data_IF_420465134181
#
_entry.id   IF_420465134181
#
_cell.length_a   1.000
_cell.length_b   1.000
_cell.length_c   1.000
_cell.angle_alpha   90.00
_cell.angle_beta   90.00
_cell.angle_gamma   90.00
#
_symmetry.space_group_name_H-M   'P 1'
#
loop_
_entity.id
_entity.type
_entity.pdbx_description
1 polymer ?
#
# COMPACT_ATOMS: atom_id res chain seq x y z
N UNK A 1 11.63 13.06 -12.51
CA UNK A 1 12.27 11.86 -12.13
C UNK A 1 10.25 11.78 -11.35
N UNK A 2 9.69 10.57 -11.67
CA UNK A 2 8.72 10.27 -10.95
C UNK A 2 8.81 9.63 -9.73
N UNK A 3 8.35 9.80 -8.28
CA UNK A 3 8.25 9.53 -7.53
C UNK A 3 7.80 7.87 -6.93
N UNK A 4 8.23 6.86 -6.34
CA UNK A 4 7.04 5.88 -6.21
C UNK A 4 5.81 6.52 -5.69
N UNK A 5 5.53 7.34 -5.14
CA UNK A 5 3.99 7.49 -5.06
C UNK A 5 3.47 8.32 -6.11
N UNK A 6 4.11 8.89 -7.12
CA UNK A 6 3.56 9.17 -8.26
C UNK A 6 3.30 8.37 -8.82
N UNK A 7 3.85 7.12 -8.72
CA UNK A 7 3.75 6.43 -9.75
C UNK A 7 2.44 5.62 -9.34
N UNK A 8 2.49 5.84 -8.16
CA UNK A 8 1.22 4.78 -7.49
C UNK A 8 0.22 5.35 -7.77
N UNK A 9 -0.38 6.81 -7.19
CA UNK A 9 -1.19 7.20 -7.99
C UNK A 9 -1.91 7.34 -9.56
N UNK A 10 -0.57 7.00 -10.16
CA UNK A 10 -1.46 6.71 -11.94
C UNK A 10 -1.82 5.65 -12.12
N UNK A 11 -1.15 4.79 -11.43
CA UNK A 11 -1.55 3.39 -11.36
C UNK A 11 -3.05 2.80 -10.89
N UNK A 12 -3.44 3.66 -9.99
CA UNK A 12 -4.44 3.60 -9.00
C UNK A 12 -5.73 3.69 -9.91
N UNK A 13 -5.82 5.31 -11.05
CA UNK A 13 -6.45 5.54 -11.82
C UNK A 13 -6.14 5.08 -13.05
N UNK A 14 -5.49 4.68 -13.52
CA UNK A 14 -5.24 3.93 -15.07
C UNK A 14 -5.26 2.62 -14.99
N UNK A 15 -5.51 1.65 -13.93
CA UNK A 15 -5.20 0.42 -13.89
C UNK A 15 -5.99 -0.22 -12.42
N UNK A 16 -6.71 0.71 -12.37
CA UNK A 16 -7.40 0.47 -10.94
C UNK A 16 -8.05 -1.22 -10.67
N UNK A 17 -8.70 -1.84 -11.24
CA UNK A 17 -9.11 -3.10 -11.23
C UNK A 17 -7.83 -4.36 -12.02
N UNK A 18 -6.43 -3.87 -12.35
CA UNK A 18 -5.82 -4.97 -12.81
C UNK A 18 -4.75 -5.13 -11.37
N UNK A 19 -4.72 -6.48 -11.23
CA UNK A 19 -3.81 -7.13 -10.45
C UNK A 19 -2.56 -6.60 -10.17
N UNK A 20 -2.40 -5.64 -8.75
CA UNK A 20 -0.63 -5.55 -8.73
C UNK A 20 -0.26 -6.04 -7.86
N UNK A 21 -0.93 -7.02 -6.90
CA UNK A 21 0.06 -8.10 -5.78
C UNK A 21 -0.78 -9.15 -5.87
N UNK A 22 0.33 -10.24 -5.90
CA UNK A 22 0.02 -11.90 -5.68
C UNK A 22 0.30 -11.97 -4.37
N UNK A 23 -0.18 -12.41 -3.31
CA UNK A 23 0.43 -12.62 -2.19
C UNK A 23 0.35 -14.20 -1.75
N UNK A 24 1.18 -15.11 -1.59
CA UNK A 24 1.02 -16.61 -1.40
C UNK A 24 0.82 -16.63 0.26
N UNK A 25 -0.24 -17.03 0.74
CA UNK A 25 -0.50 -17.66 1.93
C UNK A 25 -0.56 -18.83 2.39
N UNK A 26 -0.27 -19.86 3.04
CA UNK A 26 -0.65 -21.11 3.38
C UNK A 26 -0.91 -22.04 2.16
N UNK A 27 -0.63 -22.10 1.31
CA UNK A 27 -0.24 -22.57 0.11
C UNK A 27 -1.50 -22.08 -1.04
N UNK A 28 -1.93 -20.85 -0.49
CA UNK A 28 -3.09 -20.68 -1.27
C UNK A 28 -2.57 -18.93 -1.70
N UNK A 29 -2.89 -18.54 -2.63
CA UNK A 29 -2.54 -17.75 -3.54
C UNK A 29 -3.81 -16.68 -3.38
N UNK A 30 -3.68 -15.33 -3.22
CA UNK A 30 -4.70 -14.38 -2.89
C UNK A 30 -4.02 -13.39 -4.04
N UNK A 31 -5.07 -12.49 -4.65
CA UNK A 31 -4.55 -11.40 -5.01
C UNK A 31 -5.39 -10.51 -5.21
N UNK A 32 -4.55 -9.26 -5.44
CA UNK A 32 -5.22 -7.35 -5.18
C UNK A 32 -4.93 -6.65 -6.23
N UNK A 33 -6.02 -5.87 -6.27
CA UNK A 33 -5.94 -5.22 -7.60
C UNK A 33 -5.20 -3.86 -7.32
N UNK A 34 -4.74 -3.16 -8.33
CA UNK A 34 -4.05 -1.40 -7.72
C UNK A 34 -5.21 -1.02 -7.01
N UNK A 35 -6.63 -0.85 -7.29
CA UNK A 35 -7.58 -0.11 -6.04
C UNK A 35 -7.58 -0.51 -4.61
N UNK A 36 -7.43 -2.30 -4.26
CA UNK A 36 -7.69 -2.42 -2.98
C UNK A 36 -6.45 -2.14 -2.03
N UNK A 37 -5.22 -2.02 -2.79
CA UNK A 37 -4.00 -2.06 -2.15
C UNK A 37 -4.04 -0.66 -1.97
N UNK A 38 -4.23 0.24 -2.57
CA UNK A 38 -4.09 1.50 -2.63
C UNK A 38 -5.08 1.94 -1.17
N UNK A 39 -6.59 1.60 -1.48
CA UNK A 39 -7.54 1.71 0.02
C UNK A 39 -6.95 1.22 1.61
N UNK A 40 -5.93 0.40 1.12
CA UNK A 40 -5.62 -0.41 2.19
C UNK A 40 -4.30 0.61 2.82
N UNK A 41 -3.61 0.70 1.58
CA UNK A 41 -2.54 1.83 1.66
C UNK A 41 -3.02 2.91 2.99
N UNK A 42 -4.17 4.04 2.39
CA UNK A 42 -4.67 4.76 3.23
C UNK A 42 -5.29 5.07 4.14
N UNK A 43 -5.43 3.32 4.56
CA UNK A 43 -5.91 3.22 6.18
C UNK A 43 -4.73 3.05 7.17
N UNK A 44 -3.63 2.77 6.52
CA UNK A 44 -2.53 2.40 7.32
C UNK A 44 -1.91 3.87 7.65
N UNK A 45 -1.73 4.45 6.53
CA UNK A 45 -1.51 5.67 6.48
C UNK A 45 -2.18 6.68 7.55
N UNK A 46 -3.58 6.59 7.48
CA UNK A 46 -4.44 7.19 8.25
C UNK A 46 -4.26 7.05 10.35
N UNK A 47 -4.09 5.53 10.16
CA UNK A 47 -3.91 5.22 11.24
C UNK A 47 -2.39 5.16 11.78
N UNK A 48 -1.43 5.39 11.39
CA UNK A 48 0.21 6.42 11.13
C UNK A 48 -0.26 7.74 11.81
N UNK A 49 -1.02 8.75 11.08
CA UNK A 49 -1.87 10.00 11.51
C UNK A 49 -1.75 10.23 12.39
N UNK A 50 -2.80 9.34 12.91
CA UNK A 50 -3.76 9.39 14.36
C UNK A 50 -3.04 9.49 15.47
N UNK A 51 -1.28 8.44 15.17
CA UNK A 51 -0.60 8.47 16.58
C UNK A 51 -0.36 9.90 16.94
N UNK A 52 -0.19 10.78 16.35
CA UNK A 52 0.25 12.09 16.18
C UNK A 52 2.16 12.37 16.20
N UNK A 53 2.45 11.38 15.38
CA UNK A 53 4.00 11.33 15.81
C UNK A 53 4.57 12.55 15.20
N UNK A 54 5.90 13.01 15.71
CA UNK A 54 6.41 14.22 15.07
C UNK A 54 7.06 14.00 14.12
N UNK A 55 7.09 15.21 12.88
CA UNK A 55 7.36 15.00 11.55
C UNK A 55 9.06 14.36 11.79
N UNK A 56 8.94 13.62 10.71
CA UNK A 56 10.35 13.02 10.53
C UNK A 56 10.28 11.53 11.58
N UNK A 57 9.63 11.09 12.26
CA UNK A 57 9.84 10.34 12.98
C UNK A 57 9.43 8.85 12.14
N UNK A 58 10.74 8.12 12.73
CA UNK A 58 10.72 6.63 12.06
C UNK A 58 10.07 5.69 12.05
N UNK A 59 9.29 5.03 11.26
CA UNK A 59 8.02 4.23 11.43
C UNK A 59 9.24 2.30 11.42
N UNK A 60 9.02 1.86 12.12
CA UNK A 60 9.67 0.53 11.88
C UNK A 60 8.44 -0.38 11.66
N UNK A 61 8.83 -1.23 10.12
CA UNK A 61 7.82 -2.43 9.59
C UNK A 61 8.30 -3.54 10.21
N UNK A 62 7.48 -4.56 10.73
CA UNK A 62 8.03 -5.70 11.21
C UNK A 62 6.96 -6.68 10.95
N UNK A 63 7.05 -7.27 9.44
CA UNK A 63 5.68 -8.27 9.05
C UNK A 63 7.03 -9.05 8.45
N UNK A 64 6.07 -9.99 7.80
CA UNK A 64 6.76 -11.23 6.79
C UNK A 64 6.25 -11.16 5.54
N UNK A 65 7.24 -11.74 4.79
CA UNK A 65 6.22 -11.40 3.16
C UNK A 65 5.83 -12.22 2.91
#
# INVERSE_FOLDING_TARGET
MKTPLAMFYRWEIEAANQVFLHQPANLQWSEYTWAEVADRARRVAAYIIEQDFEPGSRIAMFAKN
#
